data_IF_257177172164
#
_entry.id   IF_257177172164
#
_cell.length_a   1.000
_cell.length_b   1.000
_cell.length_c   1.000
_cell.angle_alpha   90.00
_cell.angle_beta   90.00
_cell.angle_gamma   90.00
#
_symmetry.space_group_name_H-M   'P 1'
#
loop_
_entity.id
_entity.type
_entity.pdbx_description
1 polymer ?
#
# COMPACT_ATOMS: atom_id res chain seq x y z
N UNK A 1 -9.16 -7.46 -14.84
CA UNK A 1 -9.83 -6.79 -13.64
C UNK A 1 -9.15 -5.27 -14.03
N UNK A 2 -9.69 -4.35 -13.33
CA UNK A 2 -8.89 -2.93 -13.37
C UNK A 2 -8.17 -2.76 -11.89
N UNK A 3 -7.13 -2.53 -11.92
CA UNK A 3 -6.32 -2.64 -10.78
C UNK A 3 -5.77 -0.98 -10.46
N UNK A 4 -6.03 -0.76 -9.28
CA UNK A 4 -5.65 0.88 -8.86
C UNK A 4 -4.29 0.56 -7.55
N UNK A 5 -3.15 0.87 -8.14
CA UNK A 5 -2.08 0.87 -7.00
C UNK A 5 -2.37 2.15 -6.02
N UNK A 6 -2.93 2.58 -4.81
CA UNK A 6 -2.34 3.22 -3.76
C UNK A 6 -1.71 3.27 -3.34
N UNK A 7 -0.26 4.53 -3.39
CA UNK A 7 0.90 4.79 -2.56
C UNK A 7 0.45 5.82 -1.28
N UNK A 8 1.22 5.67 -0.32
CA UNK A 8 0.91 6.77 1.04
C UNK A 8 2.58 6.97 1.07
N UNK A 9 2.58 8.10 0.59
CA UNK A 9 3.95 8.93 1.05
C UNK A 9 4.06 10.13 1.81
N UNK A 10 5.40 10.14 2.83
CA UNK A 10 5.35 11.26 3.55
C UNK A 10 6.85 11.73 3.62
N UNK A 11 7.24 13.37 3.09
CA UNK A 11 8.66 13.56 2.75
C UNK A 11 10.01 12.65 2.45
N UNK A 12 9.62 11.81 1.60
CA UNK A 12 10.77 10.98 1.16
C UNK A 12 10.71 11.27 -0.37
N UNK A 13 10.72 12.38 -1.33
CA UNK A 13 10.75 11.88 -2.72
C UNK A 13 11.57 10.99 -3.22
N UNK A 14 12.74 11.16 -2.95
CA UNK A 14 13.61 10.17 -3.64
C UNK A 14 13.70 8.57 -3.59
N UNK A 15 12.65 8.04 -2.56
CA UNK A 15 12.24 6.92 -2.21
C UNK A 15 11.13 6.95 -3.36
N UNK A 16 10.07 7.51 -3.20
CA UNK A 16 8.75 7.44 -3.76
C UNK A 16 9.02 7.66 -5.16
N UNK A 17 10.19 8.24 -6.21
CA UNK A 17 10.80 7.59 -7.29
C UNK A 17 11.27 6.70 -7.49
N UNK A 18 11.50 6.11 -6.74
CA UNK A 18 12.12 4.73 -6.66
C UNK A 18 10.66 3.59 -6.79
N UNK A 19 9.38 3.89 -6.00
CA UNK A 19 8.85 3.09 -6.08
C UNK A 19 7.93 3.21 -7.52
N UNK A 20 7.65 4.55 -7.76
CA UNK A 20 6.90 5.01 -8.76
C UNK A 20 7.69 4.60 -10.48
N UNK A 21 9.05 4.50 -9.99
CA UNK A 21 9.89 3.76 -11.62
C UNK A 21 9.57 2.02 -11.67
N UNK A 22 9.76 1.19 -9.96
CA UNK A 22 9.34 0.01 -10.34
C UNK A 22 8.07 -0.28 -10.53
N UNK A 23 7.11 0.42 -10.71
CA UNK A 23 5.42 0.31 -11.14
C UNK A 23 5.49 0.56 -12.32
N UNK A 24 6.26 1.53 -13.13
CA UNK A 24 6.14 2.06 -14.26
C UNK A 24 6.96 0.37 -15.60
N UNK A 25 7.58 -0.36 -14.45
CA UNK A 25 8.72 -1.40 -14.89
C UNK A 25 7.86 -2.74 -15.06
N UNK A 26 6.38 -3.43 -14.45
CA UNK A 26 5.75 -4.47 -14.19
C UNK A 26 5.43 -4.77 -15.50
N UNK A 27 5.54 -6.09 -15.81
CA UNK A 27 5.22 -7.06 -16.63
C UNK A 27 3.55 -7.53 -16.39
N UNK A 28 2.71 -6.69 -15.88
CA UNK A 28 1.44 -6.07 -16.30
C UNK A 28 1.24 -4.85 -15.56
N UNK A 29 1.05 -3.58 -16.11
CA UNK A 29 1.42 -2.39 -15.35
C UNK A 29 -0.18 -2.40 -15.21
N UNK A 30 -0.30 -1.43 -13.74
CA UNK A 30 -1.68 -1.31 -12.89
C UNK A 30 -2.38 -0.19 -14.26
N UNK A 31 -3.73 -0.44 -14.01
CA UNK A 31 -4.72 0.48 -15.08
C UNK A 31 -4.63 2.12 -14.05
N UNK A 32 -4.24 2.25 -13.28
CA UNK A 32 -3.88 3.83 -12.68
C UNK A 32 -3.20 3.73 -11.06
N UNK A 33 -2.18 4.72 -11.07
CA UNK A 33 -1.86 4.82 -9.86
C UNK A 33 -2.20 6.14 -8.82
N UNK A 34 -2.43 6.15 -7.81
CA UNK A 34 -2.83 6.86 -6.78
C UNK A 34 -1.66 7.33 -5.84
N UNK A 35 -1.03 8.82 -6.02
CA UNK A 35 -0.01 8.66 -5.03
C UNK A 35 -0.72 10.00 -3.97
N UNK A 36 -0.88 9.53 -2.41
CA UNK A 36 -1.56 9.69 -1.86
C UNK A 36 -0.71 10.59 -0.75
N UNK A 37 -0.70 12.31 -0.36
CA UNK A 37 0.99 12.76 -0.18
C UNK A 37 -0.13 13.15 1.45
N UNK A 38 1.07 12.85 2.58
CA UNK A 38 0.23 13.19 3.89
C UNK A 38 0.89 14.45 4.63
N UNK A 39 1.35 15.32 3.86
CA UNK A 39 1.94 16.81 4.02
C UNK A 39 2.88 16.67 3.96
N UNK A 40 4.19 16.41 2.44
CA UNK A 40 5.45 16.47 2.03
C UNK A 40 4.80 18.07 1.57
N UNK A 41 6.75 18.41 1.85
CA UNK A 41 7.05 19.99 1.58
C UNK A 41 7.01 19.47 -0.45
N UNK A 42 7.13 20.81 -1.13
CA UNK A 42 6.59 20.62 -2.48
C UNK A 42 8.22 20.19 -3.60
N UNK A 43 9.05 19.35 -2.74
CA UNK A 43 10.07 18.52 -3.25
C UNK A 43 8.95 17.58 -4.19
N UNK A 44 8.04 16.70 -3.27
CA UNK A 44 7.38 15.48 -3.64
C UNK A 44 6.30 15.88 -4.69
N UNK A 45 6.28 16.74 -5.10
CA UNK A 45 5.50 17.52 -5.97
C UNK A 45 6.05 17.44 -7.29
N UNK A 46 7.30 18.19 -6.93
CA UNK A 46 8.30 18.32 -8.42
C UNK A 46 8.30 16.61 -8.69
N UNK A 47 9.04 15.53 -7.97
CA UNK A 47 9.32 14.61 -8.07
C UNK A 47 8.48 13.66 -9.14
N UNK A 48 6.84 14.00 -8.43
CA UNK A 48 5.94 13.47 -9.15
C UNK A 48 5.35 14.22 -10.82
N UNK A 49 5.45 15.40 -10.69
CA UNK A 49 5.24 16.01 -12.05
C UNK A 49 6.61 15.42 -12.96
N UNK A 50 7.73 15.69 -12.33
CA UNK A 50 8.27 15.10 -13.55
C UNK A 50 8.55 13.49 -13.99
N UNK A 51 8.34 12.79 -12.81
CA UNK A 51 7.83 11.04 -13.41
C UNK A 51 6.78 10.96 -14.21
N UNK A 52 5.79 11.43 -13.88
CA UNK A 52 4.44 11.75 -14.75
C UNK A 52 4.27 11.89 -16.48
N UNK A 53 5.55 12.89 -16.48
CA UNK A 53 5.38 13.20 -18.01
C UNK A 53 6.34 11.46 -18.69
N UNK A 54 6.70 10.53 -18.44
CA UNK A 54 6.48 9.58 -18.82
C UNK A 54 5.58 8.20 -18.37
N UNK A 55 5.39 8.33 -17.16
CA UNK A 55 4.70 7.50 -16.37
C UNK A 55 3.50 6.78 -17.55
N UNK A 56 3.63 5.40 -17.58
CA UNK A 56 2.88 4.79 -18.91
C UNK A 56 1.37 4.46 -18.26
N UNK A 57 0.86 4.28 -17.51
CA UNK A 57 -0.64 4.87 -17.06
C UNK A 57 -1.08 5.62 -16.18
N UNK A 58 -2.37 6.15 -15.69
CA UNK A 58 -2.84 7.34 -15.12
C UNK A 58 -2.30 7.33 -14.01
N UNK A 59 -1.79 8.44 -13.46
CA UNK A 59 -0.54 9.06 -12.40
C UNK A 59 -1.69 9.78 -11.52
N UNK A 60 -2.25 10.04 -10.73
CA UNK A 60 -2.65 11.12 -10.22
C UNK A 60 -2.26 11.42 -8.46
N UNK A 61 -1.79 12.53 -7.82
CA UNK A 61 -1.11 13.28 -6.75
C UNK A 61 -2.82 13.81 -5.74
N UNK A 62 -2.69 13.20 -5.02
CA UNK A 62 -3.65 13.67 -4.14
C UNK A 62 -2.93 14.54 -2.91
N UNK A 63 -2.68 15.54 -2.49
CA UNK A 63 -2.18 16.37 -1.28
C UNK A 63 -3.10 16.78 -0.43
N UNK A 64 -2.41 16.27 1.45
CA UNK A 64 -3.29 17.04 1.98
C UNK A 64 -2.19 17.86 3.20
N UNK A 65 -2.70 18.55 3.92
CA UNK A 65 -2.04 19.14 5.05
C UNK A 65 -0.63 18.30 5.54
N UNK A 66 -0.05 18.64 6.32
CA UNK A 66 0.60 18.25 7.24
C UNK A 66 0.05 18.94 8.88
N UNK A 67 -0.65 18.09 9.25
CA UNK A 67 -1.76 18.29 10.63
C UNK A 67 -1.60 16.73 11.62
N UNK A 68 -0.40 16.02 11.70
CA UNK A 68 -0.26 14.72 12.18
C UNK A 68 0.15 13.88 11.26
N UNK A 69 0.20 12.78 11.95
CA UNK A 69 0.44 11.02 10.96
C UNK A 69 -1.51 11.24 10.95
N UNK A 70 -1.83 10.77 9.69
CA UNK A 70 -2.97 10.67 9.14
C UNK A 70 -3.05 9.61 8.13
N UNK A 71 -2.14 8.88 7.84
CA UNK A 71 -2.21 7.90 7.31
C UNK A 71 -3.20 7.08 6.77
N UNK A 72 -4.59 6.57 7.96
CA UNK A 72 -6.03 6.18 7.91
C UNK A 72 -6.27 7.32 6.70
N UNK A 73 -6.73 8.84 6.51
CA UNK A 73 -7.14 9.61 6.21
C UNK A 73 -6.42 9.63 4.48
N UNK A 74 -5.03 9.43 4.77
CA UNK A 74 -4.28 9.37 2.88
C UNK A 74 -4.81 7.87 2.08
N UNK A 75 -4.95 6.97 2.83
CA UNK A 75 -5.43 5.59 2.54
C UNK A 75 -6.78 5.44 2.30
N UNK A 76 -7.84 6.61 3.00
CA UNK A 76 -9.14 6.80 2.20
C UNK A 76 -9.48 7.57 1.29
N UNK A 77 -8.66 8.49 0.94
CA UNK A 77 -9.11 9.54 0.02
C UNK A 77 -8.20 8.44 -1.23
N UNK A 78 -7.33 7.69 -1.26
CA UNK A 78 -7.29 6.86 -2.26
C UNK A 78 -7.68 6.21 -2.61
N UNK A 79 -8.60 5.25 -1.93
CA UNK A 79 -9.84 4.48 -1.93
C UNK A 79 -10.80 4.88 -2.48
N UNK A 80 -11.14 6.44 -1.97
CA UNK A 80 -12.22 7.40 -2.93
C UNK A 80 -12.14 7.50 -4.26
N UNK A 81 -10.94 7.51 -4.35
CA UNK A 81 -10.51 8.20 -5.48
C UNK A 81 -10.35 7.04 -6.89
N UNK A 82 -10.26 5.72 -6.13
CA UNK A 82 -10.17 4.32 -7.39
C UNK A 82 -11.10 4.70 -7.70
N UNK A 83 -10.51 4.25 -9.25
CA UNK A 83 -11.70 3.13 -10.12
C UNK A 83 -11.65 2.28 -10.64
N UNK A 84 -10.46 1.76 -10.08
CA UNK A 84 -10.06 -0.12 -10.35
C UNK A 84 -10.77 -0.82 -9.47
N UNK A 85 -11.45 -1.91 -10.06
CA UNK A 85 -12.21 -2.76 -9.20
C UNK A 85 -11.66 -3.82 -8.20
N UNK A 86 -10.41 -3.42 -7.84
CA UNK A 86 -9.19 -3.65 -7.10
C UNK A 86 -8.08 -2.96 -6.45
N UNK A 87 -8.21 -2.79 -5.16
CA UNK A 87 -7.11 -2.10 -5.18
C UNK A 87 -6.06 -2.32 -4.15
N UNK A 88 -4.32 -2.27 -4.88
CA UNK A 88 -3.51 -2.58 -3.84
C UNK A 88 -2.90 -1.23 -3.00
N UNK A 89 -2.55 -1.16 -1.50
CA UNK A 89 -1.95 -0.48 -1.01
C UNK A 89 -1.07 -1.24 -1.25
N UNK A 90 0.09 0.28 -0.76
CA UNK A 90 1.78 0.16 -0.69
C UNK A 90 2.38 1.24 -0.49
N UNK A 91 3.19 1.07 0.53
CA UNK A 91 3.67 2.59 1.18
C UNK A 91 4.83 3.23 0.09
N UNK A 92 4.82 4.24 -0.02
CA UNK A 92 6.09 5.16 -0.68
C UNK A 92 7.93 5.01 -0.45
N UNK A 93 7.91 4.23 0.14
CA UNK A 93 9.18 3.09 0.27
C UNK A 93 9.31 1.79 -0.16
N UNK A 94 8.15 1.34 -0.68
CA UNK A 94 8.10 0.07 -1.14
C UNK A 94 8.34 -0.50 -2.49
N UNK A 95 9.73 -0.65 -2.81
CA UNK A 95 9.89 -0.71 -4.37
C UNK A 95 9.63 -2.32 -4.67
N UNK A 96 8.77 -2.15 -5.57
CA UNK A 96 7.57 -3.34 -6.20
C UNK A 96 8.71 -4.08 -7.33
N UNK A 97 8.74 -5.36 -6.99
CA UNK A 97 9.21 -6.76 -7.92
C UNK A 97 8.51 -5.95 -9.15
N UNK A 98 9.12 -6.99 -10.40
CA UNK A 98 8.35 -6.80 -11.71
C UNK A 98 6.90 -7.68 -12.19
N UNK A 99 7.02 -8.52 -11.35
CA UNK A 99 5.61 -9.00 -11.26
C UNK A 99 4.96 -9.02 -10.11
N UNK A 100 4.90 -7.86 -9.00
CA UNK A 100 4.08 -7.55 -7.51
C UNK A 100 2.60 -7.53 -7.98
N UNK A 101 2.22 -6.55 -9.39
CA UNK A 101 0.77 -6.70 -9.69
C UNK A 101 0.35 -7.63 -10.38
N UNK A 102 0.75 -8.72 -11.33
CA UNK A 102 0.41 -9.48 -11.86
C UNK A 102 0.02 -10.41 -10.85
N UNK A 103 1.30 -10.43 -9.87
CA UNK A 103 0.87 -11.46 -8.62
C UNK A 103 0.00 -11.12 -7.90
N UNK A 104 -0.12 -10.05 -7.72
CA UNK A 104 -1.67 -9.79 -7.01
C UNK A 104 -3.05 -10.07 -7.85
N UNK A 105 -2.86 -9.97 -9.08
CA UNK A 105 -3.69 -9.95 -9.79
C UNK A 105 -4.53 -11.72 -9.69
N UNK A 106 -3.13 -12.56 -9.86
CA UNK A 106 -3.42 -13.68 -9.91
C UNK A 106 -3.97 -14.38 -8.42
N UNK A 107 -3.96 -13.42 -7.40
CA UNK A 107 -3.85 -14.07 -5.75
C UNK A 107 -5.09 -13.70 -5.62
N UNK A 108 -5.74 -12.53 -6.39
CA UNK A 108 -7.09 -11.98 -6.04
C UNK A 108 -8.55 -13.22 -6.16
N UNK A 109 -9.45 -13.22 -5.30
CA UNK A 109 -10.06 -13.95 -4.85
C UNK A 109 -11.49 -13.16 -4.42
N UNK A 110 -12.05 -13.39 -4.46
CA UNK A 110 -13.93 -12.97 -3.56
C UNK A 110 -13.84 -13.22 -2.75
N UNK A 111 -14.39 -12.25 -1.20
CA UNK A 111 -14.27 -12.82 0.24
C UNK A 111 -13.16 -12.96 0.47
N UNK A 112 -11.64 -12.39 0.11
CA UNK A 112 -10.59 -12.53 0.19
C UNK A 112 -9.61 -11.09 0.37
N UNK A 113 -9.10 -10.83 1.15
CA UNK A 113 -8.05 -9.73 0.80
C UNK A 113 -6.28 -10.86 0.70
N UNK A 114 -5.09 -9.93 -0.04
CA UNK A 114 -3.90 -10.65 0.17
C UNK A 114 -3.06 -9.53 0.78
N UNK A 115 -2.28 -10.72 1.14
CA UNK A 115 -1.20 -9.63 2.06
C UNK A 115 0.00 -10.13 0.98
N UNK A 116 0.91 -8.80 0.91
CA UNK A 116 2.44 -9.22 0.20
C UNK A 116 3.45 -9.45 0.66
N UNK A 117 4.86 -9.61 0.09
CA UNK A 117 5.94 -10.47 1.07
C UNK A 117 6.58 -8.75 0.85
N UNK A 118 7.36 -8.63 2.03
CA UNK A 118 8.25 -7.89 2.44
C UNK A 118 9.61 -8.23 2.63
N UNK A 119 10.75 -7.45 1.36
CA UNK A 119 11.95 -8.22 1.42
C UNK A 119 12.34 -6.87 2.20
N UNK A 120 13.15 -6.66 3.35
CA UNK A 120 13.92 -5.77 3.77
C UNK A 120 15.32 -5.78 3.48
N UNK A 121 15.40 -4.72 3.49
CA UNK A 121 16.99 -3.68 2.54
C UNK A 121 17.75 -3.08 4.23
N UNK A 122 18.90 -3.33 4.21
CA UNK A 122 19.70 -2.55 5.75
C UNK A 122 20.29 -0.49 4.26
N UNK A 123 20.21 0.18 5.55
CA UNK A 123 21.07 1.30 5.13
C UNK A 123 21.61 1.45 3.64
N UNK A 124 22.85 0.46 3.59
CA UNK A 124 23.67 0.17 2.67
C UNK A 124 23.46 0.10 1.28
N UNK A 125 22.29 -0.82 1.23
CA UNK A 125 21.54 -1.38 0.05
C UNK A 125 20.24 -0.50 -0.35
N UNK A 126 19.84 0.31 0.64
CA UNK A 126 19.35 1.35 0.52
C UNK A 126 19.64 2.80 -0.46
N UNK A 127 20.97 3.23 0.17
CA UNK A 127 21.63 4.12 -0.46
C UNK A 127 22.20 3.73 -2.10
N UNK A 128 22.41 2.14 -2.24
CA UNK A 128 22.72 1.85 -3.61
C UNK A 128 21.42 1.93 -4.53
N UNK A 129 20.28 1.65 -4.05
CA UNK A 129 18.86 1.64 -4.73
C UNK A 129 18.58 3.00 -4.88
N UNK A 130 18.37 3.88 -3.81
CA UNK A 130 18.19 5.30 -4.23
C UNK A 130 19.12 6.02 -5.35
N UNK A 131 20.59 5.83 -5.16
CA UNK A 131 21.50 5.46 -6.27
C UNK A 131 21.25 5.49 -7.46
N UNK A 132 20.88 4.36 -7.59
CA UNK A 132 20.60 3.79 -9.03
C UNK A 132 19.16 2.95 -9.13
N UNK A 133 18.25 3.54 -9.59
CA UNK A 133 17.12 2.48 -9.62
C UNK A 133 17.22 1.08 -10.42
N UNK A 134 18.01 1.11 -11.17
CA UNK A 134 18.39 -0.53 -11.75
C UNK A 134 18.87 -1.33 -10.25
N UNK A 135 19.49 -0.95 -9.56
CA UNK A 135 19.38 -1.66 -8.38
C UNK A 135 18.28 -2.78 -7.63
N UNK A 136 18.47 -4.18 -8.35
CA UNK A 136 17.24 -5.06 -7.32
C UNK A 136 17.89 -5.95 -6.18
N UNK A 137 17.09 -5.50 -5.23
CA UNK A 137 16.81 -7.08 -4.35
C UNK A 137 16.62 -7.96 -4.38
N UNK A 138 17.55 -9.00 -4.71
CA UNK A 138 17.90 -10.95 -4.69
C UNK A 138 18.11 -11.09 -3.99
N UNK A 139 18.42 -12.89 -4.00
CA UNK A 139 18.69 -13.28 -3.03
C UNK A 139 20.26 -13.35 -1.79
N UNK A 140 21.38 -12.81 -3.64
CA UNK A 140 22.77 -13.34 -3.21
C UNK A 140 22.65 -11.98 -3.12
N UNK A 141 21.62 -10.50 -2.97
CA UNK A 141 22.51 -8.72 -2.77
C UNK A 141 22.95 -9.29 -1.40
N UNK A 142 23.94 -8.15 -0.99
CA UNK A 142 24.56 -8.01 0.34
C UNK A 142 23.48 -6.63 0.91
N UNK A 143 22.93 -6.46 2.34
CA UNK A 143 22.32 -5.90 2.84
C UNK A 143 20.82 -6.04 2.78
N UNK A 144 20.37 -7.66 3.03
CA UNK A 144 19.01 -8.02 2.79
C UNK A 144 19.04 -8.69 3.70
N UNK A 145 17.86 -8.19 4.84
CA UNK A 145 17.12 -9.59 6.21
C UNK A 145 16.26 -10.48 5.76
N UNK A 146 16.80 -11.70 6.00
CA UNK A 146 15.89 -12.80 5.70
C UNK A 146 15.11 -12.88 4.05
N UNK A 147 16.93 -13.56 3.61
CA UNK A 147 16.89 -13.57 2.13
C UNK A 147 16.00 -14.19 1.57
N UNK A 148 15.27 -15.34 1.86
CA UNK A 148 13.80 -15.97 1.32
C UNK A 148 12.58 -15.24 1.05
N UNK A 149 13.01 -14.37 1.72
CA UNK A 149 11.56 -13.35 1.22
C UNK A 149 11.81 -12.77 -0.33
N UNK A 150 12.75 -12.73 -0.78
CA UNK A 150 13.69 -12.43 -2.32
C UNK A 150 13.05 -13.17 -3.03
N UNK A 151 12.57 -14.69 -2.82
CA UNK A 151 12.50 -15.85 -3.85
C UNK A 151 11.03 -16.02 -4.56
N UNK A 152 10.98 -15.48 -5.26
CA UNK A 152 9.30 -16.11 -6.24
C UNK A 152 9.29 -17.22 -6.80
N UNK A 153 8.62 -17.64 -6.03
CA UNK A 153 8.40 -19.27 -6.71
C UNK A 153 6.49 -19.43 -6.49
N UNK A 154 6.23 -18.68 -7.82
CA UNK A 154 4.75 -19.22 -7.94
C UNK A 154 4.33 -20.02 -7.65
N UNK A 155 4.68 -21.22 -7.80
CA UNK A 155 3.94 -22.53 -7.74
C UNK A 155 3.59 -23.04 -5.76
N UNK A 156 4.84 -23.24 -4.99
CA UNK A 156 4.90 -22.56 -3.87
C UNK A 156 3.91 -21.32 -3.16
N UNK A 157 3.55 -20.11 -3.72
CA UNK A 157 2.89 -19.41 -3.21
C UNK A 157 1.16 -19.62 -3.18
N UNK A 158 1.11 -20.68 -4.44
CA UNK A 158 -0.20 -21.08 -4.44
C UNK A 158 -0.65 -21.98 -3.36
N UNK A 159 0.33 -22.85 -2.99
CA UNK A 159 -0.17 -23.66 -2.05
C UNK A 159 0.18 -23.07 -0.58
N UNK A 160 0.71 -21.73 -0.05
CA UNK A 160 0.84 -20.83 1.06
C UNK A 160 0.17 -20.12 1.27
N UNK A 161 -1.06 -19.85 -0.42
CA UNK A 161 -2.05 -18.84 0.05
C UNK A 161 -3.31 -19.03 0.28
N UNK A 162 -3.38 -19.99 0.97
CA UNK A 162 -4.70 -20.19 1.34
C UNK A 162 -5.13 -19.56 2.52
N UNK A 163 -6.48 -19.32 2.25
CA UNK A 163 -7.24 -18.76 2.89
C UNK A 163 -7.70 -19.07 4.16
N UNK A 164 -7.31 -17.89 5.14
CA UNK A 164 -7.55 -17.58 6.88
C UNK A 164 -7.81 -16.62 7.56
N UNK A 165 -7.75 -16.68 8.95
CA UNK A 165 -8.42 -15.01 9.60
C UNK A 165 -7.25 -15.30 10.52
N UNK A 166 -5.88 -15.15 10.35
CA UNK A 166 -4.25 -15.28 10.85
C UNK A 166 -3.92 -13.83 11.17
N UNK A 167 -4.28 -13.31 12.39
CA UNK A 167 -4.40 -11.96 13.19
C UNK A 167 -2.79 -11.56 12.91
N UNK A 168 -1.84 -12.46 13.04
CA UNK A 168 -0.52 -12.26 13.49
C UNK A 168 0.11 -11.83 12.27
N UNK A 169 0.82 -10.62 12.31
CA UNK A 169 1.58 -9.96 11.08
C UNK A 169 1.05 -9.22 10.08
N UNK A 170 -0.05 -9.00 10.39
CA UNK A 170 -0.88 -7.92 9.59
C UNK A 170 0.08 -6.78 9.54
N UNK A 171 0.09 -6.07 7.77
CA UNK A 171 0.97 -4.71 7.34
C UNK A 171 0.49 -4.16 6.56
N UNK A 172 -0.04 -3.11 6.63
CA UNK A 172 -0.59 -2.55 5.12
C UNK A 172 0.37 -1.71 4.25
N UNK A 173 1.52 -2.03 4.58
CA UNK A 173 2.43 -1.97 3.37
C UNK A 173 2.41 -2.28 1.99
N UNK A 174 1.79 -3.62 1.96
CA UNK A 174 1.79 -4.23 0.82
C UNK A 174 0.26 -5.27 0.70
N UNK A 175 -0.66 -4.70 0.37
CA UNK A 175 -2.06 -5.42 0.86
C UNK A 175 -3.10 -5.50 -0.16
N UNK A 176 -3.74 -6.45 -0.74
CA UNK A 176 -4.57 -6.08 -1.90
C UNK A 176 -6.25 -6.41 -1.95
N UNK A 177 -7.04 -5.35 -2.36
CA UNK A 177 -8.62 -5.64 -1.44
C UNK A 177 -9.46 -5.51 -2.71
N UNK A 178 -11.07 -5.78 -3.21
CA UNK A 178 -11.53 -5.49 -4.10
C UNK A 178 -12.43 -4.45 -3.15
N UNK A 179 -12.45 -2.93 -4.15
CA UNK A 179 -12.77 -2.01 -3.65
C UNK A 179 -14.09 -2.17 -3.06
N UNK A 180 -14.95 -2.63 -3.53
CA UNK A 180 -16.17 -3.07 -2.70
C UNK A 180 -16.35 -3.47 -1.13
N UNK A 181 -15.18 -4.52 -0.65
CA UNK A 181 -15.20 -4.62 0.72
C UNK A 181 -14.10 -4.01 1.56
N UNK A 182 -13.28 -2.99 0.68
CA UNK A 182 -12.95 -1.52 1.67
C UNK A 182 -13.66 -0.41 1.39
N UNK A 183 -15.04 -0.99 0.77
CA UNK A 183 -15.97 0.35 0.47
C UNK A 183 -17.24 -0.36 1.46
N UNK A 184 -17.51 -1.38 1.85
CA UNK A 184 -18.21 -2.02 2.64
C UNK A 184 -17.81 -1.79 4.52
N UNK A 185 -16.33 -2.07 4.76
CA UNK A 185 -15.78 -1.56 5.94
C UNK A 185 -15.65 0.17 6.02
N UNK A 186 -16.27 0.64 5.34
CA UNK A 186 -15.85 2.30 5.26
C UNK A 186 -14.33 2.31 5.21
N UNK A 187 -13.68 1.64 4.43
CA UNK A 187 -12.14 1.98 4.33
C UNK A 187 -10.89 1.84 6.14
N UNK A 188 -10.12 2.54 6.13
CA UNK A 188 -9.44 2.19 7.56
C UNK A 188 -9.62 3.99 8.60
N UNK A 189 -9.87 3.21 9.65
CA UNK A 189 -10.49 4.54 10.90
C UNK A 189 -9.44 5.83 10.92
N UNK A 190 -10.52 6.47 10.29
CA UNK A 190 -9.52 8.03 10.59
C UNK A 190 -9.76 8.75 12.08
N UNK A 191 -10.70 7.71 12.90
CA UNK A 191 -10.67 8.12 14.53
C UNK A 191 -8.65 7.81 14.81
N UNK A 192 -8.40 6.91 14.07
CA UNK A 192 -7.23 6.24 14.43
C UNK A 192 -5.88 7.27 14.14
N UNK A 193 -5.18 8.12 14.91
CA UNK A 193 -3.97 9.12 14.57
C UNK A 193 -3.11 8.86 14.99
N UNK A 194 -2.02 8.92 14.61
CA UNK A 194 -0.46 8.59 14.84
C UNK A 194 -0.09 7.53 14.73
N UNK A 195 0.77 6.82 14.71
CA UNK A 195 1.82 5.60 14.67
C UNK A 195 0.89 4.39 14.77
N UNK A 196 0.04 3.19 13.86
CA UNK A 196 -0.09 1.79 14.54
C UNK A 196 -1.49 1.13 14.73
N UNK A 197 -1.58 -0.15 14.46
CA UNK A 197 -3.26 -0.31 14.78
C UNK A 197 -4.05 -0.17 13.82
N UNK A 198 -3.92 0.91 12.87
CA UNK A 198 -4.43 0.68 11.76
C UNK A 198 -4.94 -0.09 10.93
N UNK A 199 -4.04 -1.13 10.42
CA UNK A 199 -4.09 -2.34 10.23
C UNK A 199 -4.57 -3.22 10.77
N UNK A 200 -4.22 -3.46 11.20
CA UNK A 200 -4.76 -4.42 12.70
C UNK A 200 -6.22 -4.38 12.45
N UNK A 201 -7.08 -3.06 12.91
CA UNK A 201 -8.21 -2.81 12.97
C UNK A 201 -9.29 -3.07 12.07
N UNK A 202 -8.55 -2.54 10.76
CA UNK A 202 -8.93 -2.51 9.41
C UNK A 202 -9.27 -3.92 9.02
N UNK A 203 -8.13 -4.84 9.70
CA UNK A 203 -8.74 -6.44 9.41
C UNK A 203 -9.42 -6.59 9.93
N UNK A 204 -9.07 -6.31 11.46
CA UNK A 204 -10.36 -7.39 12.04
C UNK A 204 -11.49 -7.27 12.09
N UNK A 205 -11.97 -5.72 11.55
CA UNK A 205 -13.19 -5.41 10.90
C UNK A 205 -13.62 -6.51 9.89
N UNK A 206 -12.59 -6.28 8.61
CA UNK A 206 -12.75 -7.53 7.53
C UNK A 206 -13.41 -9.36 7.89
N UNK A 207 -12.21 -9.13 8.59
CA UNK A 207 -12.36 -10.65 9.26
C UNK A 207 -14.11 -10.86 10.08
N UNK A 208 -14.33 -10.14 10.85
CA UNK A 208 -15.97 -10.31 11.40
C UNK A 208 -17.29 -9.70 9.92
N UNK A 209 -16.93 -8.88 9.10
CA UNK A 209 -17.64 -9.06 7.82
C UNK A 209 -17.25 -10.52 7.06
N UNK A 210 -16.78 -11.43 7.52
CA UNK A 210 -16.53 -12.72 6.89
C UNK A 210 -15.29 -12.94 5.62
N UNK A 211 -14.23 -11.68 5.33
CA UNK A 211 -13.40 -11.93 4.37
C UNK A 211 -12.33 -12.84 5.21
N UNK A 212 -11.56 -13.42 4.22
CA UNK A 212 -10.50 -14.42 4.67
C UNK A 212 -8.86 -13.71 4.16
N UNK A 213 -8.11 -13.56 5.13
CA UNK A 213 -6.46 -13.58 4.46
C UNK A 213 -6.21 -14.44 3.83
N UNK A 214 -5.38 -13.67 2.15
CA UNK A 214 -4.61 -15.04 1.64
C UNK A 214 -2.95 -14.25 1.99
N UNK A 215 -1.79 -15.01 1.74
CA UNK A 215 -0.47 -14.53 2.35
C UNK A 215 0.36 -15.09 1.09
N UNK A 216 0.53 -13.92 0.60
CA UNK A 216 1.87 -14.28 -1.05
C UNK A 216 2.75 -14.25 -0.73
N UNK A 217 3.02 -15.97 0.20
CA UNK A 217 4.80 -15.59 0.76
C UNK A 217 5.26 -16.54 -1.23
N UNK A 218 6.30 -15.71 -1.11
CA UNK A 218 7.14 -15.79 -2.46
C UNK A 218 6.59 -15.45 -3.81
N UNK A 219 5.82 -14.44 -3.77
CA UNK A 219 5.15 -13.76 -4.62
C UNK A 219 4.84 -12.38 -4.41
N UNK A 220 3.96 -11.08 -5.17
CA UNK A 220 3.84 -10.09 -4.52
C UNK A 220 4.96 -9.50 -3.66
N UNK A 221 6.16 -9.38 -4.47
CA UNK A 221 7.35 -9.00 -3.97
C UNK A 221 7.58 -7.61 -3.99
N UNK A 222 8.04 -6.93 -2.57
CA UNK A 222 8.41 -5.44 -2.71
C UNK A 222 9.26 -5.30 -1.74
N UNK A 223 10.42 -4.46 -1.95
CA UNK A 223 11.75 -4.26 -0.96
C UNK A 223 11.24 -3.23 -0.59
N UNK A 224 11.45 -2.84 1.16
CA UNK A 224 11.16 -1.91 1.79
C UNK A 224 12.60 -1.43 1.70
N UNK A 225 12.53 -0.08 1.79
CA UNK A 225 13.77 0.64 1.90
C UNK A 225 13.87 1.29 3.38
N UNK A 226 15.07 1.05 3.88
CA UNK A 226 15.27 0.88 5.15
C UNK A 226 15.27 2.61 5.87
N UNK A 227 14.45 2.61 6.45
CA UNK A 227 14.60 3.93 7.47
C UNK A 227 14.16 3.37 9.03
N UNK A 228 14.67 4.41 9.65
CA UNK A 228 14.90 4.43 11.27
C UNK A 228 12.89 4.60 11.50
N UNK A 229 12.65 3.41 12.12
CA UNK A 229 10.96 2.98 12.41
C UNK A 229 11.21 3.58 13.63
N UNK A 230 10.00 4.09 14.17
CA UNK A 230 9.50 4.56 15.65
C UNK A 230 9.14 3.11 15.92
N UNK A 231 9.57 1.81 16.40
CA UNK A 231 9.19 0.26 16.94
C UNK A 231 8.82 0.59 18.40
N UNK A 232 7.52 0.00 18.61
CA UNK A 232 6.87 0.59 20.27
C UNK A 232 6.45 1.56 20.44
N UNK A 233 5.33 2.16 19.99
CA UNK A 233 5.19 3.12 21.24
C UNK A 233 4.09 2.66 21.97
N UNK A 234 4.62 3.15 22.97
CA UNK A 234 4.02 2.84 24.58
C UNK A 234 3.03 3.43 24.56
N UNK A 235 1.43 3.30 25.12
CA UNK A 235 0.52 3.59 25.78
C UNK A 235 -0.03 4.32 24.13
N UNK A 236 -0.25 3.13 23.11
CA UNK A 236 -0.65 3.76 22.11
C UNK A 236 -2.59 3.89 22.09
N UNK A 237 -2.77 5.04 21.25
CA UNK A 237 -4.17 5.69 21.64
C UNK A 237 -5.02 4.68 20.93
N UNK A 238 -4.81 4.24 20.01
CA UNK A 238 -5.32 3.49 19.05
C UNK A 238 -5.40 1.76 19.85
N UNK A 239 -4.70 1.82 20.69
CA UNK A 239 -5.38 0.33 21.34
C UNK A 239 -6.58 0.71 21.52
N UNK A 240 -6.73 1.39 22.24
CA UNK A 240 -8.66 1.21 22.59
C UNK A 240 -9.53 1.84 21.94
N UNK A 241 -9.73 1.62 20.17
CA UNK A 241 -10.21 1.69 19.25
C UNK A 241 -10.26 0.37 18.77
N UNK A 242 -8.99 -0.54 18.87
CA UNK A 242 -8.96 -1.89 18.24
C UNK A 242 -9.35 -2.84 19.44
N UNK A 243 -9.33 -2.32 20.56
CA UNK A 243 -10.10 -3.34 21.48
C UNK A 243 -11.92 -3.13 21.67
N UNK A 244 -12.26 -2.06 21.40
CA UNK A 244 -13.41 -1.93 21.14
C UNK A 244 -14.41 -2.50 19.96
N UNK A 245 -13.40 -2.65 18.63
CA UNK A 245 -13.90 -3.04 17.77
C UNK A 245 -13.62 -4.11 17.61
N UNK A 246 -12.93 -4.95 18.58
CA UNK A 246 -12.82 -6.57 18.83
C UNK A 246 -14.16 -6.72 19.83
N UNK A 247 -14.20 -6.33 20.60
CA UNK A 247 -15.09 -6.84 22.09
C UNK A 247 -16.89 -6.53 21.31
N UNK A 248 -17.06 -5.18 20.25
CA UNK A 248 -18.29 -5.15 19.61
C UNK A 248 -18.62 -5.98 18.54
N UNK A 249 -17.31 -6.65 17.86
CA UNK A 249 -17.72 -7.53 16.75
C UNK A 249 -17.91 -6.47 15.88
N UNK A 250 -17.15 -5.44 15.43
CA UNK A 250 -17.33 -4.45 14.47
C UNK A 250 -17.04 -4.79 12.98
N UNK A 251 -18.09 -4.65 12.04
CA UNK A 251 -17.64 -4.44 10.59
C UNK A 251 -17.14 -3.38 10.01
N UNK A 252 -17.33 -2.47 10.77
CA UNK A 252 -17.62 -0.76 9.87
C UNK A 252 -16.99 0.22 10.47
N UNK A 253 -16.14 1.26 10.25
CA UNK A 253 -15.73 1.81 11.56
C UNK A 253 -16.61 3.38 10.85
N UNK A 254 -16.49 4.63 11.74
CA UNK A 254 -17.49 5.72 11.50
C UNK A 254 -17.33 6.23 11.02
N UNK A 255 -15.39 6.91 10.91
CA UNK A 255 -14.85 7.91 10.39
C UNK A 255 -14.53 7.04 8.85
N UNK A 256 -14.77 7.64 7.92
CA UNK A 256 -13.81 6.22 6.91
C UNK A 256 -13.89 6.95 5.58
N UNK A 257 -13.73 6.46 4.63
CA UNK A 257 -13.70 6.47 2.90
C UNK A 257 -14.94 7.38 2.74
N UNK A 258 -16.40 6.93 3.23
CA UNK A 258 -17.62 8.04 2.90
C UNK A 258 -17.40 9.21 3.29
N UNK A 259 -16.26 9.93 3.94
CA UNK A 259 -16.29 11.36 4.42
C UNK A 259 -15.60 11.68 2.90
N UNK A 260 -15.12 11.09 2.09
CA UNK A 260 -13.93 11.30 1.08
C UNK A 260 -14.67 11.06 -0.13
N UNK A 261 -15.99 10.24 -0.36
CA UNK A 261 -16.87 10.04 -1.59
C UNK A 261 -17.41 11.17 -2.55
N UNK A 262 -17.87 12.17 -1.64
CA UNK A 262 -18.19 13.72 -2.46
C UNK A 262 -16.68 14.23 -2.92
N UNK A 263 -16.12 14.11 -2.17
CA UNK A 263 -14.49 14.89 -2.66
C UNK A 263 -14.51 14.43 -4.17
N UNK A 264 -14.45 13.12 -4.51
CA UNK A 264 -14.07 12.57 -5.71
C UNK A 264 -14.91 12.06 -6.55
N UNK A 265 -16.08 12.42 -6.79
CA UNK A 265 -17.31 12.52 -7.23
C UNK A 265 -17.22 12.54 -8.80
N UNK A 266 -16.03 13.76 -9.02
CA UNK A 266 -15.76 13.51 -10.15
C UNK A 266 -14.11 13.17 -10.10
N UNK A 267 -13.75 12.44 -11.36
CA UNK A 267 -12.37 11.89 -10.88
C UNK A 267 -11.03 12.83 -11.21
N UNK A 268 -9.72 12.33 -10.06
CA UNK A 268 -8.99 13.46 -10.02
C UNK A 268 -8.10 13.44 -11.28
N UNK A 269 -7.13 14.87 -11.48
CA UNK A 269 -7.21 14.79 -12.62
C UNK A 269 -5.43 13.90 -13.10
N UNK A 270 -5.46 13.63 -14.15
CA UNK A 270 -4.18 12.75 -14.24
C UNK A 270 -2.95 14.08 -14.77
N UNK A 271 -1.77 13.38 -13.70
CA UNK A 271 -0.62 14.20 -13.88
C UNK A 271 0.28 14.44 -14.80
N UNK A 272 -0.49 13.22 -15.94
CA UNK A 272 0.36 13.31 -17.39
C UNK A 272 0.08 14.48 -18.19
N UNK A 273 0.77 14.71 -18.92
CA UNK A 273 0.40 15.58 -19.69
C UNK A 273 -0.46 15.21 -20.53
N UNK A 274 -1.12 16.20 -21.36
CA UNK A 274 -2.26 15.69 -22.21
C UNK A 274 -1.57 15.30 -23.45
N UNK A 275 -1.93 14.38 -23.83
CA UNK A 275 -1.19 13.93 -25.14
C UNK A 275 -1.47 14.82 -25.97
N UNK A 276 -0.17 15.42 -26.84
CA UNK A 276 -0.57 16.42 -28.01
C UNK A 276 -0.92 15.59 -29.19
#
# INVERSE_FOLDING_TARGET
MRITVAIITYNWPAALERVLESLARQTRLPDEVIVTDDGSTGETRRVIERVAATFPVRLVHLWQPDDGARMSRARNRAIAAATGDYVIILDGDMVAEPHFVADHEAFATRGCYVQGSRVLSDEALTRRMLADGSVRASFFTPGIERRRHTLRIPSLARWYAKPSQKTRGIKSCNMGFWREDLLALNGFNEGMTGWGREDTEMVTRAFHAGLLRRDLRFSALATHLYHRTRKNVVDNPNDRILDETRRLGLVRCEFGVDQHLAEFFTPPLDERPASA
#
